data_IF_889517315920
#
_entry.id   IF_889517315920
#
_cell.length_a   1.000
_cell.length_b   1.000
_cell.length_c   1.000
_cell.angle_alpha   90.00
_cell.angle_beta   90.00
_cell.angle_gamma   90.00
#
_symmetry.space_group_name_H-M   'P 1'
#
loop_
_entity.id
_entity.type
_entity.pdbx_description
1 polymer ?
#
# COMPACT_ATOMS: atom_id res chain seq x y z
N UNK A 1 2.78 13.85 1.39
CA UNK A 1 3.68 12.44 1.69
C UNK A 1 5.05 12.75 1.56
N UNK A 2 5.43 11.99 2.34
CA UNK A 2 7.51 11.68 1.90
C UNK A 2 7.27 10.13 1.84
N UNK A 3 7.88 9.56 0.95
CA UNK A 3 8.34 7.75 0.91
C UNK A 3 9.95 7.57 -0.24
N UNK A 4 10.35 7.01 0.47
CA UNK A 4 11.78 6.44 -0.22
C UNK A 4 11.73 5.80 -1.48
N UNK A 5 10.06 5.61 -1.44
CA UNK A 5 10.29 4.97 -3.17
C UNK A 5 9.89 6.19 -4.77
N UNK A 6 10.73 5.94 -5.34
CA UNK A 6 10.69 6.89 -6.25
C UNK A 6 9.17 7.15 -7.36
N UNK A 7 8.14 5.90 -6.89
CA UNK A 7 6.93 5.61 -7.14
C UNK A 7 5.72 5.37 -6.20
N UNK A 8 4.98 6.04 -5.67
CA UNK A 8 3.92 5.24 -5.07
C UNK A 8 3.42 3.96 -5.75
N UNK A 9 3.36 2.89 -5.26
CA UNK A 9 2.78 2.01 -5.77
C UNK A 9 4.30 1.08 -6.41
N UNK A 10 5.49 1.32 -6.84
CA UNK A 10 6.46 1.41 -7.72
C UNK A 10 7.06 -0.59 -7.06
N UNK A 11 7.00 -0.52 -5.52
CA UNK A 11 7.73 -2.11 -4.80
C UNK A 11 7.30 -2.58 -4.46
N UNK A 12 7.17 -3.69 -4.35
CA UNK A 12 6.32 -4.50 -3.61
C UNK A 12 5.10 -4.27 -3.31
N UNK A 13 4.35 -5.04 -4.29
CA UNK A 13 3.00 -5.61 -3.81
C UNK A 13 2.83 -5.61 -2.27
N UNK A 14 1.60 -5.07 -1.86
CA UNK A 14 0.42 -5.29 -0.67
C UNK A 14 -0.07 -6.19 -1.18
N UNK A 15 -0.55 -7.49 -0.05
CA UNK A 15 -1.82 -7.82 -0.15
C UNK A 15 -3.10 -7.20 -0.70
N UNK A 16 -3.92 -7.42 -1.49
CA UNK A 16 -4.85 -6.90 -2.44
C UNK A 16 -6.48 -7.84 -1.84
N UNK A 17 -6.24 -9.17 -0.58
CA UNK A 17 -7.28 -9.50 -0.89
C UNK A 17 -8.19 -8.99 0.00
N UNK A 18 -9.34 -9.26 -0.48
CA UNK A 18 -10.57 -8.63 -0.05
C UNK A 18 -10.92 -9.49 1.04
N UNK A 19 -11.46 -8.94 2.45
CA UNK A 19 -11.97 -9.16 3.18
C UNK A 19 -13.43 -9.65 3.23
N UNK A 20 -14.35 -10.71 3.64
CA UNK A 20 -15.52 -11.12 3.88
C UNK A 20 -16.42 -9.99 4.07
N UNK A 21 -15.67 -8.33 5.00
CA UNK A 21 -16.90 -7.60 5.22
C UNK A 21 -16.63 -6.50 3.49
N UNK A 22 -15.89 -7.45 2.66
CA UNK A 22 -16.39 -6.74 1.51
C UNK A 22 -14.56 -5.38 1.20
N UNK A 23 -15.62 -4.43 0.34
CA UNK A 23 -14.95 -3.31 -0.23
C UNK A 23 -14.49 -2.27 0.97
N UNK A 24 -13.00 -2.16 1.47
CA UNK A 24 -12.66 -1.67 2.41
C UNK A 24 -12.57 0.16 2.12
N UNK A 25 -12.47 0.00 1.19
CA UNK A 25 -12.16 1.70 0.53
C UNK A 25 -13.13 2.70 -0.35
N UNK A 26 -13.07 3.79 0.37
CA UNK A 26 -14.72 4.41 -0.28
C UNK A 26 -14.99 4.66 -1.49
N UNK A 27 -15.73 5.94 -1.82
CA UNK A 27 -16.38 6.08 -2.64
C UNK A 27 -16.11 6.23 -4.06
N UNK A 28 -16.04 6.19 -5.22
CA UNK A 28 -15.01 6.40 -6.22
C UNK A 28 -14.48 8.02 -6.58
N UNK A 29 -15.27 8.59 -6.21
CA UNK A 29 -14.33 10.01 -6.19
C UNK A 29 -13.33 10.23 -5.63
N UNK A 30 -12.60 9.42 -4.74
CA UNK A 30 -11.66 9.33 -4.15
C UNK A 30 -10.63 8.35 -4.85
N UNK A 31 -10.69 7.74 -6.42
CA UNK A 31 -9.57 7.15 -7.25
C UNK A 31 -9.82 7.77 -8.57
N UNK A 32 -9.09 7.54 -9.07
CA UNK A 32 -8.25 7.97 -10.44
C UNK A 32 -9.10 7.62 -11.21
N UNK A 33 -9.18 8.33 -12.78
CA UNK A 33 -9.64 7.26 -13.88
C UNK A 33 -8.44 6.48 -14.59
N UNK A 34 -6.94 5.81 -13.58
CA UNK A 34 -5.81 5.45 -14.47
C UNK A 34 -5.83 3.82 -14.54
N UNK A 35 -6.95 3.94 -14.68
CA UNK A 35 -6.78 2.06 -15.18
C UNK A 35 -6.94 1.49 -13.84
N UNK A 36 -7.33 2.11 -12.86
CA UNK A 36 -7.76 1.03 -11.90
C UNK A 36 -9.16 0.75 -11.91
N UNK A 37 -9.33 -0.99 -11.74
CA UNK A 37 -10.30 -1.23 -11.89
C UNK A 37 -11.00 -1.72 -10.42
N UNK A 38 -12.00 -0.95 -10.41
CA UNK A 38 -13.38 -2.06 -9.00
C UNK A 38 -13.33 -3.07 -8.95
N UNK A 39 -13.40 -3.72 -8.01
CA UNK A 39 -13.42 -5.21 -7.66
C UNK A 39 -15.04 -5.21 -8.03
N UNK A 40 -15.45 -6.05 -8.99
CA UNK A 40 -17.26 -6.88 -9.23
C UNK A 40 -17.05 -7.50 -8.35
N UNK A 41 -18.67 -8.36 -7.99
CA UNK A 41 -18.95 -9.25 -7.05
C UNK A 41 -18.37 -10.58 -6.68
N UNK A 42 -17.69 -10.64 -8.08
CA UNK A 42 -16.65 -11.88 -7.73
C UNK A 42 -15.44 -11.89 -7.74
N UNK A 43 -15.12 -10.68 -7.67
CA UNK A 43 -13.45 -10.41 -7.20
C UNK A 43 -13.32 -10.63 -6.25
N UNK A 44 -12.30 -11.33 -5.55
CA UNK A 44 -11.74 -11.32 -3.86
C UNK A 44 -10.36 -10.83 -3.77
N UNK A 45 -9.80 -10.24 -4.72
CA UNK A 45 -8.73 -9.42 -4.69
C UNK A 45 -8.53 -8.44 -5.71
N UNK A 46 -7.70 -7.57 -5.43
CA UNK A 46 -7.05 -6.75 -6.56
C UNK A 46 -5.46 -5.69 -6.43
N UNK A 47 -5.39 -5.65 -7.56
CA UNK A 47 -4.05 -4.65 -7.39
C UNK A 47 -3.30 -3.64 -6.47
N UNK A 48 -3.06 -3.97 -5.24
CA UNK A 48 -3.31 -2.61 -4.38
C UNK A 48 -1.74 -1.81 -5.15
N UNK A 49 -0.98 -2.44 -6.24
CA UNK A 49 0.21 -1.39 -6.56
C UNK A 49 -0.75 -0.37 -7.15
N UNK A 50 -1.85 -0.39 -8.04
CA UNK A 50 -2.20 0.38 -8.56
C UNK A 50 -3.64 1.26 -8.04
N UNK A 51 -4.57 0.67 -6.82
CA UNK A 51 -5.13 1.20 -5.95
C UNK A 51 -4.06 2.43 -5.58
N UNK A 52 -2.94 2.04 -4.94
CA UNK A 52 -2.29 3.54 -4.37
C UNK A 52 -1.66 4.49 -4.79
N UNK A 53 -1.73 3.78 -6.71
CA UNK A 53 -1.30 4.73 -7.34
C UNK A 53 -2.45 6.15 -8.02
N UNK A 54 -3.56 5.27 -7.79
CA UNK A 54 -4.77 5.72 -8.21
C UNK A 54 -4.79 6.82 -7.17
N UNK A 55 -5.02 6.67 -5.51
CA UNK A 55 -5.45 7.21 -4.86
C UNK A 55 -4.53 8.42 -4.36
N UNK A 56 -2.94 8.05 -4.62
CA UNK A 56 -2.24 9.16 -5.15
C UNK A 56 -2.42 10.24 -5.88
N UNK A 57 -2.55 9.71 -6.76
CA UNK A 57 -3.12 10.78 -8.71
C UNK A 57 -4.09 11.78 -7.67
N UNK A 58 -5.82 10.81 -7.74
CA UNK A 58 -6.47 11.50 -7.30
C UNK A 58 -5.87 12.72 -5.94
N UNK A 59 -5.48 12.37 -4.70
CA UNK A 59 -4.53 13.42 -3.47
C UNK A 59 -4.05 14.69 -4.45
N UNK A 60 -3.16 13.92 -5.11
CA UNK A 60 -2.24 15.46 -5.70
C UNK A 60 -3.60 15.74 -6.78
N UNK A 61 -4.37 15.22 -7.29
CA UNK A 61 -5.14 16.45 -7.88
C UNK A 61 -5.80 17.54 -7.16
N UNK A 62 -5.78 16.94 -5.55
CA UNK A 62 -6.78 18.09 -4.41
C UNK A 62 -5.36 18.75 -4.13
N UNK A 63 -4.52 18.96 -4.78
CA UNK A 63 -3.57 19.77 -3.68
C UNK A 63 -2.14 18.77 -2.42
N UNK A 64 -2.32 17.43 -2.78
CA UNK A 64 -1.17 16.94 -1.59
C UNK A 64 -0.30 16.53 -2.78
N UNK A 65 1.02 17.54 -1.85
CA UNK A 65 2.30 17.22 -2.21
C UNK A 65 3.12 15.97 -1.86
N UNK A 66 3.56 15.14 -3.21
CA UNK A 66 4.47 13.87 -2.71
C UNK A 66 5.81 14.41 -3.11
N UNK A 67 6.49 14.16 -1.67
CA UNK A 67 8.22 13.52 -1.95
C UNK A 67 8.62 12.14 -2.28
N UNK A 68 8.88 11.95 -3.42
CA UNK A 68 9.42 10.98 -3.59
C UNK A 68 10.73 10.43 -4.12
N UNK A 69 11.41 9.01 -3.79
CA UNK A 69 12.65 8.96 -3.75
C UNK A 69 13.76 9.45 -2.78
N UNK A 70 12.77 10.02 -1.41
CA UNK A 70 13.18 10.73 -0.18
C UNK A 70 13.07 10.19 0.63
N UNK A 71 14.33 10.41 1.92
CA UNK A 71 14.41 9.90 2.67
C UNK A 71 14.07 10.92 4.14
N UNK A 72 13.31 10.62 5.28
CA UNK A 72 13.45 11.35 6.51
C UNK A 72 14.98 11.43 7.35
N UNK A 73 15.92 12.17 7.45
CA UNK A 73 16.78 12.00 8.28
C UNK A 73 16.54 12.77 9.36
N UNK A 74 15.88 13.54 9.68
CA UNK A 74 15.72 14.13 10.79
C UNK A 74 13.95 14.58 11.28
N UNK A 75 13.80 14.54 12.54
CA UNK A 75 12.42 14.78 13.08
C UNK A 75 12.04 14.96 14.47
N UNK A 76 12.35 17.01 14.32
CA UNK A 76 12.12 17.55 15.21
C UNK A 76 10.32 17.79 15.57
N UNK A 77 10.08 17.20 16.73
CA UNK A 77 8.64 17.32 17.01
C UNK A 77 8.32 18.47 18.04
N UNK A 78 9.52 18.97 18.54
CA UNK A 78 9.18 20.60 19.32
C UNK A 78 9.25 21.26 18.29
N UNK A 79 10.11 21.63 17.61
CA UNK A 79 10.12 22.38 16.39
C UNK A 79 9.25 22.27 14.96
N UNK A 80 8.54 21.41 15.18
CA UNK A 80 7.94 20.77 13.86
C UNK A 80 8.11 20.64 13.06
N UNK A 81 9.17 20.76 12.59
CA UNK A 81 9.99 20.52 11.31
C UNK A 81 10.13 18.55 10.82
N UNK A 82 11.11 18.44 9.68
CA UNK A 82 11.35 17.47 9.58
C UNK A 82 12.61 17.88 8.32
N UNK A 83 13.51 17.15 8.43
CA UNK A 83 14.74 17.12 7.21
C UNK A 83 14.81 16.58 6.57
N UNK A 84 14.39 16.46 5.18
CA UNK A 84 14.34 15.70 4.13
C UNK A 84 15.49 15.37 3.16
N UNK A 85 16.24 14.50 2.84
CA UNK A 85 17.59 14.25 1.77
C UNK A 85 16.99 13.58 0.85
N UNK A 86 17.17 14.06 -0.55
CA UNK A 86 16.98 13.84 -1.76
C UNK A 86 17.99 12.51 -2.47
N UNK A 87 17.72 11.89 -3.28
CA UNK A 87 18.43 11.05 -4.25
C UNK A 87 19.92 11.76 -4.45
N UNK A 88 21.52 11.17 -4.23
CA UNK A 88 22.20 12.06 -4.44
C UNK A 88 22.69 13.06 -3.06
N UNK A 89 22.65 12.57 -2.03
CA UNK A 89 22.40 13.39 -0.92
C UNK A 89 22.95 14.90 -1.08
N UNK A 90 23.15 15.50 -1.71
CA UNK A 90 23.76 17.46 -1.75
C UNK A 90 22.58 18.20 -1.03
N UNK A 91 21.55 18.07 -1.29
CA UNK A 91 20.30 18.55 -1.08
C UNK A 91 19.32 18.04 0.36
N UNK A 92 19.22 18.84 1.23
CA UNK A 92 18.37 18.78 2.21
C UNK A 92 17.54 20.04 2.26
N UNK A 93 16.09 19.16 2.47
CA UNK A 93 14.88 20.63 2.51
C UNK A 93 14.65 20.58 3.74
N UNK A 94 14.59 21.53 4.87
CA UNK A 94 13.30 21.28 5.89
C UNK A 94 11.80 21.83 5.37
N UNK A 95 10.89 21.04 6.27
CA UNK A 95 9.20 21.54 5.97
C UNK A 95 8.97 21.29 7.50
N UNK A 96 8.11 22.20 7.78
CA UNK A 96 7.45 22.43 9.01
C UNK A 96 6.25 21.95 8.74
N UNK A 97 5.42 21.25 9.68
CA UNK A 97 4.14 20.24 9.51
C UNK A 97 3.23 20.93 11.25
N UNK A 98 1.99 21.20 11.39
CA UNK A 98 1.16 21.05 12.20
C UNK A 98 1.03 19.62 12.66
N UNK A 99 0.83 18.75 12.15
CA UNK A 99 0.34 17.26 12.27
C UNK A 99 1.81 16.25 11.36
N UNK A 100 2.42 14.88 12.26
CA UNK A 100 3.14 14.07 11.65
C UNK A 100 2.46 12.60 11.62
N UNK A 101 2.39 12.01 10.51
CA UNK A 101 1.76 10.81 10.42
C UNK A 101 2.44 10.20 10.02
N UNK A 102 3.24 9.19 10.53
CA UNK A 102 4.06 7.90 10.37
C UNK A 102 3.86 6.66 10.45
N UNK A 103 3.85 6.09 9.15
CA UNK A 103 3.69 4.60 8.97
C UNK A 103 4.63 3.76 9.34
N UNK A 104 4.84 3.03 10.43
CA UNK A 104 5.85 1.62 10.54
C UNK A 104 5.18 0.88 10.98
N UNK A 105 5.54 -0.66 10.73
CA UNK A 105 5.35 -1.71 10.63
C UNK A 105 6.05 -2.18 12.18
N UNK A 106 5.00 -2.89 12.88
CA UNK A 106 6.01 -3.70 14.00
C UNK A 106 5.95 -4.97 13.63
N UNK A 107 6.05 -5.36 12.54
CA UNK A 107 6.38 -6.76 12.48
C UNK A 107 7.14 -7.41 11.67
N UNK A 108 8.12 -8.32 11.78
CA UNK A 108 9.20 -9.07 10.93
C UNK A 108 8.45 -10.16 10.59
N UNK A 109 7.27 -10.16 9.99
CA UNK A 109 6.64 -11.95 9.54
C UNK A 109 6.70 -11.26 8.48
N UNK A 110 7.34 -12.30 7.46
CA UNK A 110 7.69 -12.05 5.95
C UNK A 110 6.63 -13.10 5.10
N UNK A 111 6.34 -12.32 4.38
CA UNK A 111 4.91 -13.23 3.89
C UNK A 111 5.80 -13.20 2.00
N UNK A 112 4.94 -14.72 1.42
CA UNK A 112 5.33 -14.66 0.10
C UNK A 112 4.38 -14.14 -0.88
N UNK A 113 4.35 -14.01 -1.80
CA UNK A 113 3.11 -13.89 -2.74
C UNK A 113 3.62 -14.01 -3.94
N UNK A 114 2.21 -14.29 -5.26
CA UNK A 114 2.46 -14.79 -6.12
C UNK A 114 1.52 -14.36 -6.96
N UNK A 115 1.19 -14.01 -8.10
CA UNK A 115 0.31 -14.03 -9.02
C UNK A 115 0.62 -14.96 -10.19
N UNK A 116 -0.65 -15.56 -10.56
CA UNK A 116 -0.91 -17.26 -11.17
C UNK A 116 -2.03 -16.63 -12.44
N UNK A 117 -1.61 -17.36 -13.37
CA UNK A 117 -2.93 -17.08 -14.44
C UNK A 117 -4.20 -18.22 -14.45
N UNK A 118 -3.60 -19.37 -13.09
CA UNK A 118 -4.77 -20.08 -13.34
C UNK A 118 -5.15 -20.34 -11.35
N UNK A 119 -6.12 -21.01 -11.21
CA UNK A 119 -7.27 -20.34 -9.49
C UNK A 119 -5.49 -20.96 -8.93
N UNK A 120 -5.45 -20.96 -8.00
CA UNK A 120 -4.09 -21.47 -6.79
C UNK A 120 -5.38 -22.80 -6.14
N UNK A 121 -4.57 -23.34 -5.25
CA UNK A 121 -5.14 -24.29 -4.36
C UNK A 121 -6.04 -24.15 -3.47
N UNK A 122 -7.24 -24.23 -3.53
CA UNK A 122 -8.42 -23.80 -2.01
C UNK A 122 -7.68 -23.47 -0.87
N UNK A 123 -7.31 -24.24 -0.60
CA UNK A 123 -5.98 -23.91 1.45
C UNK A 123 -5.37 -22.72 1.28
N UNK A 124 -5.20 -21.83 0.01
CA UNK A 124 -4.31 -21.10 0.05
C UNK A 124 -4.90 -19.48 0.61
N UNK A 125 -4.25 -18.66 0.89
CA UNK A 125 -4.88 -17.36 0.81
C UNK A 125 -4.66 -16.59 -0.27
N UNK A 126 -5.93 -16.20 -0.67
CA UNK A 126 -5.50 -15.82 -1.86
C UNK A 126 -7.01 -15.50 -2.56
N UNK A 127 -6.87 -14.73 -3.61
CA UNK A 127 -8.22 -13.98 -4.45
C UNK A 127 -7.83 -13.92 -5.54
N UNK A 128 -9.19 -13.88 -6.86
CA UNK A 128 -9.35 -13.56 -8.19
C UNK A 128 -8.78 -11.89 -8.54
N UNK A 129 -8.86 -11.52 -9.20
CA UNK A 129 -8.18 -10.18 -9.32
C UNK A 129 -9.36 -9.36 -10.74
N UNK A 130 -9.74 -8.23 -10.78
CA UNK A 130 -10.76 -7.74 -12.21
C UNK A 130 -9.96 -8.23 -13.10
N UNK A 131 -8.46 -8.37 -13.04
CA UNK A 131 -7.99 -8.72 -14.54
C UNK A 131 -7.89 -9.94 -15.04
N UNK A 132 -8.42 -11.06 -14.36
CA UNK A 132 -8.53 -12.63 -14.43
C UNK A 132 -7.57 -13.56 -13.70
N UNK A 133 -6.74 -12.36 -13.38
CA UNK A 133 -5.59 -12.76 -12.72
C UNK A 133 -5.98 -13.55 -11.32
N UNK A 134 -4.70 -13.84 -10.60
CA UNK A 134 -4.99 -15.00 -9.13
C UNK A 134 -3.96 -14.38 -7.94
N UNK A 135 -4.42 -13.57 -6.74
CA UNK A 135 -3.39 -13.48 -6.31
C UNK A 135 -3.13 -14.52 -5.05
N UNK A 136 -2.07 -14.88 -4.51
CA UNK A 136 -2.00 -15.84 -3.61
C UNK A 136 -0.69 -15.52 -2.61
N UNK A 137 -1.11 -15.99 -1.08
CA UNK A 137 0.00 -15.19 -0.01
C UNK A 137 0.42 -17.00 0.94
N UNK A 138 1.36 -17.13 1.13
CA UNK A 138 2.02 -18.22 1.87
C UNK A 138 3.17 -17.98 2.89
N UNK A 139 3.43 -18.55 4.05
CA UNK A 139 4.78 -18.68 4.62
C UNK A 139 5.63 -19.81 4.11
N UNK A 140 7.16 -19.49 3.91
CA UNK A 140 7.73 -20.60 3.17
C UNK A 140 8.64 -20.25 2.37
N UNK A 141 9.10 -21.37 1.94
CA UNK A 141 10.13 -21.12 0.56
C UNK A 141 9.22 -21.91 -0.75
N UNK A 142 8.34 -22.92 -0.45
CA UNK A 142 8.01 -23.30 -1.60
C UNK A 142 7.51 -22.05 -2.45
N UNK A 143 7.57 -22.32 -4.05
CA UNK A 143 6.55 -21.23 -4.84
C UNK A 143 6.21 -21.77 -5.57
N UNK A 144 4.78 -21.68 -6.08
CA UNK A 144 3.92 -22.35 -6.95
C UNK A 144 5.11 -22.58 -8.80
N UNK A 145 4.19 -22.94 -9.11
CA UNK A 145 4.56 -23.53 -10.58
C UNK A 145 3.98 -22.16 -11.31
N UNK A 146 5.20 -22.03 -11.81
CA UNK A 146 4.91 -21.25 -13.31
C UNK A 146 4.26 -19.41 -13.05
N UNK A 147 4.61 -18.79 -11.81
CA UNK A 147 4.36 -17.68 -11.33
C UNK A 147 4.37 -16.23 -12.54
N UNK A 148 3.32 -15.54 -12.71
CA UNK A 148 3.50 -14.53 -13.63
C UNK A 148 4.38 -13.63 -13.01
N UNK A 149 4.24 -13.30 -11.98
CA UNK A 149 4.92 -12.30 -10.75
C UNK A 149 5.21 -12.95 -9.43
N UNK A 150 6.27 -12.75 -8.72
CA UNK A 150 6.42 -13.13 -7.75
C UNK A 150 6.42 -12.27 -6.13
N UNK A 151 6.35 -11.82 -4.99
CA UNK A 151 6.75 -10.40 -4.42
C UNK A 151 6.71 -10.95 -2.81
N UNK A 152 6.94 -10.33 -2.26
CA UNK A 152 7.45 -10.62 -0.46
C UNK A 152 6.79 -9.14 -0.08
N UNK A 153 6.01 -9.43 0.98
CA UNK A 153 5.11 -8.52 1.77
C UNK A 153 5.67 -8.86 3.33
N UNK A 154 6.03 -7.72 4.41
CA UNK A 154 6.19 -7.62 5.50
C UNK A 154 4.90 -7.08 6.53
N UNK A 155 4.33 -8.20 6.80
CA UNK A 155 2.76 -7.28 7.75
C UNK A 155 1.95 -8.94 8.28
N UNK A 156 0.69 -8.57 8.74
CA UNK A 156 0.28 -9.61 10.17
C UNK A 156 -0.24 -10.84 9.35
N UNK A 157 -0.87 -10.25 8.16
CA UNK A 157 -2.11 -11.50 7.74
C UNK A 157 -2.88 -10.74 6.51
N UNK A 158 -2.23 -11.39 5.59
CA UNK A 158 -2.18 -11.54 4.10
C UNK A 158 -3.75 -10.76 3.98
N UNK A 159 -4.54 -11.64 4.81
CA UNK A 159 -6.27 -11.48 4.25
C UNK A 159 -6.93 -9.93 4.90
N UNK A 160 -6.39 -9.79 5.74
CA UNK A 160 -6.75 -8.30 6.63
C UNK A 160 -6.18 -7.31 6.29
N UNK A 161 -5.13 -7.02 5.33
CA UNK A 161 -4.04 -6.17 5.44
C UNK A 161 -4.56 -4.91 4.52
N UNK A 162 -5.57 -4.54 4.05
CA UNK A 162 -6.37 -3.54 3.62
C UNK A 162 -7.17 -3.02 4.51
N UNK A 163 -8.10 -3.76 5.19
CA UNK A 163 -8.69 -2.99 6.22
C UNK A 163 -7.57 -3.03 7.31
N UNK A 164 -6.85 -3.14 7.71
CA UNK A 164 -5.70 -3.32 8.88
C UNK A 164 -5.24 -1.83 8.41
N UNK A 165 -4.94 -1.88 7.30
CA UNK A 165 -4.35 -0.02 6.33
C UNK A 165 -5.32 0.76 6.85
N UNK A 166 -6.79 0.78 6.58
CA UNK A 166 -8.10 1.57 6.47
C UNK A 166 -8.31 2.49 7.97
N UNK A 167 -7.82 0.81 8.89
CA UNK A 167 -8.22 0.97 10.64
C UNK A 167 -7.23 2.24 10.69
N UNK A 168 -5.92 1.70 10.40
CA UNK A 168 -4.84 2.43 10.97
C UNK A 168 -4.67 3.76 10.90
N UNK A 169 -5.29 4.07 9.61
CA UNK A 169 -5.36 5.35 8.82
C UNK A 169 -6.40 6.48 9.38
N UNK A 170 -7.88 5.73 9.65
CA UNK A 170 -8.79 6.56 10.86
C UNK A 170 -8.16 6.40 11.98
N UNK A 171 -7.84 5.86 12.86
CA UNK A 171 -7.27 5.67 13.95
C UNK A 171 -5.92 6.59 14.06
N UNK A 172 -5.53 7.28 13.40
CA UNK A 172 -4.04 8.30 13.05
C UNK A 172 -5.03 9.48 12.67
N UNK A 173 -5.92 9.52 11.86
CA UNK A 173 -6.73 10.80 11.68
C UNK A 173 -7.47 11.48 12.89
N UNK A 174 -7.88 10.10 13.59
CA UNK A 174 -8.91 10.71 14.98
C UNK A 174 -8.11 11.14 15.65
N UNK A 175 -6.59 10.61 16.26
CA UNK A 175 -5.64 11.50 17.08
C UNK A 175 -5.12 12.98 16.56
N UNK A 176 -4.92 13.35 15.89
CA UNK A 176 -5.14 14.52 14.86
C UNK A 176 -6.05 15.79 14.91
N UNK A 177 -7.58 15.33 15.00
CA UNK A 177 -8.29 16.01 15.58
C UNK A 177 -8.91 16.46 16.84
N UNK A 178 -8.01 15.99 18.28
CA UNK A 178 -7.56 16.09 19.46
C UNK A 178 -7.17 16.86 19.73
#
# INVERSE_FOLDING_TARGET
MVTDLFEVGMYGETPGIISESGWPIGDDHWLSNTGFNRPGEDDTAIRSSWLKKSMAISLAHRGAHFHTGTHTTEVDSQGKEVTLSYPGGKTQTRIQFDHLVTTRLETDKVWRGAITASPPPSESISGRRPDGTYEMWWLGEETPENPLQLMDWVGHDPRTALTDAVTLAISKLTNIKK
#
